data_IF_163002089653
#
_entry.id   IF_163002089653
#
_cell.length_a   1.000
_cell.length_b   1.000
_cell.length_c   1.000
_cell.angle_alpha   90.00
_cell.angle_beta   90.00
_cell.angle_gamma   90.00
#
_symmetry.space_group_name_H-M   'P 1'
#
loop_
_entity.id
_entity.type
_entity.pdbx_description
1 polymer ?
#
# COMPACT_ATOMS: atom_id res chain seq x y z
N UNK A 1 7.63 -18.35 15.70
CA UNK A 1 7.27 -17.48 14.37
C UNK A 1 8.84 -17.54 13.97
N UNK A 2 8.90 -17.62 12.55
CA UNK A 2 10.82 -16.67 12.18
C UNK A 2 10.42 -15.47 12.05
N UNK A 3 11.73 -14.79 11.98
CA UNK A 3 11.63 -13.37 12.08
C UNK A 3 11.27 -13.05 10.48
N UNK A 4 11.17 -13.56 9.31
CA UNK A 4 10.95 -13.28 8.27
C UNK A 4 9.32 -13.80 8.42
N UNK A 5 8.53 -14.70 8.55
CA UNK A 5 7.16 -14.01 9.13
C UNK A 5 6.22 -13.06 9.95
N UNK A 6 7.05 -12.35 11.29
CA UNK A 6 6.84 -11.24 11.52
C UNK A 6 7.47 -9.68 10.71
N UNK A 7 8.37 -10.03 9.41
CA UNK A 7 8.79 -8.84 9.06
C UNK A 7 7.50 -8.63 7.58
N UNK A 8 7.13 -9.88 6.93
CA UNK A 8 6.06 -9.72 6.12
C UNK A 8 4.47 -9.20 6.87
N UNK A 9 4.40 -9.75 7.98
CA UNK A 9 3.05 -9.35 8.93
C UNK A 9 3.25 -7.90 9.11
N UNK A 10 4.06 -7.41 9.26
CA UNK A 10 4.45 -5.93 9.91
C UNK A 10 4.21 -5.07 8.32
N UNK A 11 5.06 -5.39 7.04
CA UNK A 11 4.35 -5.15 5.75
C UNK A 11 2.67 -5.22 5.86
N UNK A 12 2.45 -5.83 5.76
CA UNK A 12 0.75 -6.28 5.63
C UNK A 12 0.21 -5.34 6.70
N UNK A 13 0.57 -4.91 7.53
CA UNK A 13 -0.26 -4.26 8.69
C UNK A 13 0.04 -2.87 8.18
N UNK A 14 1.15 -2.47 7.71
CA UNK A 14 1.33 -1.10 7.21
C UNK A 14 0.22 -0.99 5.97
N UNK A 15 0.18 -1.32 5.05
CA UNK A 15 -0.58 -1.81 3.69
C UNK A 15 -2.21 -1.66 4.01
N UNK A 16 -2.80 -2.63 5.43
CA UNK A 16 -3.97 -2.26 5.56
C UNK A 16 -4.01 -0.92 6.29
N UNK A 17 -3.16 -0.93 7.13
CA UNK A 17 -2.88 1.07 8.02
C UNK A 17 -3.20 2.05 6.17
N UNK A 18 -3.23 1.97 5.35
CA UNK A 18 -2.80 3.20 4.17
C UNK A 18 -4.07 2.88 3.41
N UNK A 19 -4.69 1.84 3.95
CA UNK A 19 -6.27 2.00 3.73
C UNK A 19 -7.13 2.32 4.24
N UNK A 20 -6.86 2.56 5.71
CA UNK A 20 -7.59 2.91 6.62
C UNK A 20 -8.06 4.71 6.26
N UNK A 21 -9.33 4.72 6.03
CA UNK A 21 -9.94 5.80 5.90
C UNK A 21 -9.15 7.50 7.00
N UNK A 22 -9.20 7.00 8.08
CA UNK A 22 -8.50 8.02 9.17
C UNK A 22 -6.84 8.20 8.87
N UNK A 23 -6.26 7.33 8.44
CA UNK A 23 -4.97 7.61 7.90
C UNK A 23 -4.97 8.28 6.48
N UNK A 24 -5.71 7.42 5.56
CA UNK A 24 -6.02 8.35 4.16
C UNK A 24 -6.06 9.90 4.36
N UNK A 25 -7.02 10.25 5.47
CA UNK A 25 -7.31 11.35 5.58
C UNK A 25 -6.30 12.16 6.05
N UNK A 26 -5.36 11.78 6.92
CA UNK A 26 -4.04 12.61 7.87
C UNK A 26 -2.78 12.00 7.35
N UNK A 27 -2.31 13.59 6.61
CA UNK A 27 -0.23 13.38 6.33
C UNK A 27 0.37 13.03 6.80
N UNK A 28 -0.38 13.48 7.99
CA UNK A 28 0.82 12.96 9.53
C UNK A 28 1.09 11.25 9.38
N UNK A 29 -0.27 10.32 9.61
CA UNK A 29 -0.34 9.61 10.02
C UNK A 29 0.19 8.28 8.74
N UNK A 30 -0.12 8.97 7.31
CA UNK A 30 -0.16 8.53 6.17
C UNK A 30 1.83 8.41 5.89
N UNK A 31 2.48 9.79 6.47
CA UNK A 31 3.67 10.13 5.86
C UNK A 31 4.72 8.98 7.33
N UNK A 32 3.92 8.55 8.18
CA UNK A 32 4.90 7.93 8.77
C UNK A 32 5.03 6.18 8.54
N UNK A 33 4.33 6.11 7.44
CA UNK A 33 4.13 4.85 6.67
C UNK A 33 4.42 4.41 5.45
N UNK A 34 4.60 6.09 4.76
CA UNK A 34 5.43 6.36 3.42
C UNK A 34 7.10 6.55 3.73
N UNK A 35 7.91 5.82 2.75
CA UNK A 35 9.30 6.50 2.77
C UNK A 35 9.45 7.41 1.86
N UNK A 36 10.40 8.70 2.62
CA UNK A 36 10.79 9.75 1.83
C UNK A 36 11.05 9.76 0.27
N UNK A 37 11.37 8.16 -0.11
CA UNK A 37 12.02 7.89 -1.71
C UNK A 37 10.69 7.86 -2.47
N UNK A 38 9.49 7.53 -1.88
CA UNK A 38 8.56 7.17 -2.31
C UNK A 38 7.91 7.29 -3.86
N UNK A 39 7.62 6.32 -4.68
CA UNK A 39 6.98 6.21 -5.95
C UNK A 39 5.99 5.05 -6.02
N UNK A 40 4.69 5.88 -6.06
CA UNK A 40 3.66 5.02 -6.95
C UNK A 40 3.22 5.05 -8.22
N UNK A 41 3.05 3.97 -8.62
CA UNK A 41 2.26 3.70 -9.98
C UNK A 41 0.62 3.47 -10.03
N UNK A 42 0.02 3.92 -10.20
CA UNK A 42 -1.52 4.14 -9.89
C UNK A 42 -2.33 3.13 -10.97
N UNK A 43 -3.52 2.23 -10.77
CA UNK A 43 -4.06 1.87 -11.76
C UNK A 43 -3.85 2.42 -12.95
N UNK A 44 -4.32 3.99 -12.74
CA UNK A 44 -4.09 4.72 -14.29
C UNK A 44 -2.90 4.71 -15.06
N UNK A 45 -1.93 3.95 -14.83
CA UNK A 45 -0.38 4.77 -14.99
C UNK A 45 -0.03 5.71 -14.46
N UNK A 46 -0.56 6.36 -13.88
CA UNK A 46 0.02 7.86 -13.51
C UNK A 46 0.98 7.71 -12.49
N UNK A 47 2.05 7.93 -12.67
CA UNK A 47 2.99 8.36 -11.71
C UNK A 47 3.00 9.21 -10.50
N UNK A 48 2.92 8.94 -9.09
CA UNK A 48 2.83 9.66 -7.87
C UNK A 48 4.41 10.03 -7.19
N UNK A 49 4.85 10.66 -6.49
CA UNK A 49 5.54 11.17 -5.92
C UNK A 49 4.73 11.29 -4.51
N UNK A 50 5.79 11.23 -3.35
CA UNK A 50 5.47 11.03 -1.99
C UNK A 50 4.90 12.48 -1.88
N UNK A 51 5.24 13.46 -1.80
CA UNK A 51 4.48 14.56 -1.77
C UNK A 51 3.27 15.26 -2.09
N UNK A 52 3.42 14.59 -3.86
CA UNK A 52 2.03 14.39 -4.07
C UNK A 52 1.07 13.54 -3.47
N UNK A 53 1.45 12.44 -3.43
CA UNK A 53 0.79 11.26 -2.96
C UNK A 53 -0.08 12.08 -1.78
N UNK A 54 0.62 12.27 -0.65
CA UNK A 54 0.24 12.76 0.42
C UNK A 54 -0.46 13.90 0.28
N UNK A 55 -0.42 14.19 -0.55
CA UNK A 55 -1.49 15.49 -1.00
C UNK A 55 -2.91 14.94 -1.13
N UNK A 56 -2.95 14.05 -2.20
CA UNK A 56 -4.05 13.72 -2.82
C UNK A 56 -4.87 12.65 -2.15
N UNK A 57 -3.92 11.77 -0.98
CA UNK A 57 -4.90 10.82 -0.89
C UNK A 57 -6.20 10.66 0.24
N UNK A 58 -6.41 12.60 1.09
CA UNK A 58 -7.65 13.05 1.53
C UNK A 58 -8.58 13.00 0.06
N UNK A 59 -8.43 13.20 -0.79
CA UNK A 59 -9.48 13.39 -2.12
C UNK A 59 -9.76 12.42 -3.08
N UNK A 60 -8.65 11.26 -2.88
CA UNK A 60 -8.71 9.70 -3.36
C UNK A 60 -9.84 8.81 -2.76
N UNK A 61 -10.24 7.87 -3.38
CA UNK A 61 -11.29 6.89 -3.21
C UNK A 61 -10.57 6.22 -2.00
N UNK A 62 -12.05 5.71 -1.30
CA UNK A 62 -11.69 5.28 0.37
C UNK A 62 -11.09 6.21 1.70
N UNK A 63 -10.55 7.50 1.22
CA UNK A 63 -10.40 8.45 2.88
C UNK A 63 -12.12 8.77 3.21
N UNK A 64 -13.02 9.07 2.44
CA UNK A 64 -13.80 10.29 2.76
C UNK A 64 -15.25 8.64 3.92
N UNK A 65 -16.02 9.41 4.48
CA UNK A 65 -17.00 8.58 5.28
C UNK A 65 -17.94 8.27 4.09
N UNK A 66 -18.67 7.24 4.07
CA UNK A 66 -19.42 6.60 3.24
C UNK A 66 -18.83 6.32 2.06
N UNK A 67 -17.55 6.35 1.42
CA UNK A 67 -16.42 6.24 0.81
C UNK A 67 -16.60 4.98 0.49
N UNK A 68 -16.26 4.25 -0.51
CA UNK A 68 -16.26 2.68 -0.97
C UNK A 68 -15.35 2.18 -0.41
N UNK A 69 -14.78 0.95 0.37
CA UNK A 69 -13.97 0.57 1.30
C UNK A 69 -12.92 -0.41 0.47
N UNK A 70 -11.45 -0.55 0.49
CA UNK A 70 -10.78 -1.21 -0.29
C UNK A 70 -11.13 -2.64 0.83
N UNK A 71 -11.39 -3.03 -0.42
CA UNK A 71 -11.28 -4.77 0.21
C UNK A 71 -10.04 -5.78 -0.51
N UNK A 72 -9.35 -5.56 0.67
CA UNK A 72 -7.60 -6.34 -0.03
C UNK A 72 -7.75 -7.78 0.29
N UNK A 73 -7.62 -8.58 -0.75
CA UNK A 73 -7.25 -10.11 -0.39
C UNK A 73 -5.94 -10.76 -1.43
N UNK A 74 -6.06 -12.06 -0.85
CA UNK A 74 -4.65 -13.25 -2.06
C UNK A 74 -3.54 -12.60 -1.26
N UNK A 75 -2.84 -11.99 -0.06
CA UNK A 75 -1.65 -11.23 0.57
C UNK A 75 -0.89 -12.50 -0.17
N UNK A 76 0.25 -12.62 -0.94
CA UNK A 76 1.64 -13.11 -0.60
C UNK A 76 2.59 -11.97 -0.02
N UNK A 77 3.55 -12.35 0.81
CA UNK A 77 4.79 -11.42 0.78
C UNK A 77 6.20 -12.66 0.80
N UNK A 78 6.90 -11.71 0.65
CA UNK A 78 8.67 -12.27 0.30
C UNK A 78 9.10 -11.52 1.23
N UNK A 79 10.04 -11.75 1.82
CA UNK A 79 11.17 -10.88 2.16
C UNK A 79 12.49 -11.19 1.28
N UNK A 80 12.87 -10.04 0.56
CA UNK A 80 13.80 -10.11 -0.54
C UNK A 80 15.38 -9.78 -0.15
N UNK A 81 15.49 -9.46 0.80
CA UNK A 81 16.50 -8.92 1.71
C UNK A 81 16.64 -8.47 3.40
N UNK A 82 17.34 -8.34 3.93
CA UNK A 82 17.00 -7.88 4.94
C UNK A 82 16.65 -6.41 5.42
N UNK A 83 15.69 -6.23 6.04
CA UNK A 83 15.41 -4.95 5.88
C UNK A 83 13.82 -4.64 4.41
N UNK A 84 13.92 -5.70 3.59
CA UNK A 84 13.19 -4.99 2.16
C UNK A 84 12.04 -6.33 2.00
N UNK A 85 10.56 -6.13 2.07
CA UNK A 85 9.68 -6.99 1.70
C UNK A 85 8.89 -6.55 0.44
N UNK A 86 8.71 -7.51 -0.02
CA UNK A 86 7.77 -7.39 -1.33
C UNK A 86 6.38 -8.14 -1.40
N UNK A 87 5.13 -7.76 -1.35
CA UNK A 87 4.20 -7.69 -1.02
C UNK A 87 3.26 -7.99 -1.96
N UNK A 88 2.50 -8.87 -2.93
CA UNK A 88 1.48 -8.94 -3.96
C UNK A 88 0.18 -9.60 -3.33
N UNK A 89 -1.36 -8.47 -3.78
CA UNK A 89 -2.14 -8.64 -3.25
C UNK A 89 -3.10 -8.38 -4.04
N UNK A 90 -4.47 -8.52 -4.22
CA UNK A 90 -5.43 -7.58 -4.89
C UNK A 90 -6.42 -7.15 -3.78
N UNK A 91 -6.83 -6.14 -4.56
CA UNK A 91 -7.56 -5.10 -4.30
C UNK A 91 -9.17 -4.91 -4.75
N UNK A 92 -10.58 -5.59 -4.07
CA UNK A 92 -11.93 -4.84 -4.82
C UNK A 92 -12.01 -3.21 -4.05
N UNK A 93 -12.45 -2.53 -5.13
CA UNK A 93 -12.93 -0.77 -4.63
C UNK A 93 -14.50 -0.39 -5.72
N UNK A 94 -15.55 -0.62 -4.92
CA UNK A 94 -16.53 -0.56 -5.52
C UNK A 94 -16.73 -1.12 -6.87
N UNK A 95 -16.87 -2.44 -6.91
CA UNK A 95 -16.64 -3.57 -7.88
C UNK A 95 -14.93 -3.26 -9.28
N UNK A 96 -14.03 -2.58 -8.77
CA UNK A 96 -12.89 -1.92 -9.57
C UNK A 96 -12.00 -2.80 -9.18
N UNK A 97 -11.40 -3.95 -9.74
CA UNK A 97 -10.36 -5.04 -9.60
C UNK A 97 -9.04 -4.57 -9.78
N UNK A 98 -7.59 -4.63 -9.30
CA UNK A 98 -6.42 -4.37 -9.25
C UNK A 98 -5.67 -4.98 -8.83
N UNK A 99 -5.09 -6.25 -9.16
CA UNK A 99 -3.62 -6.53 -8.70
C UNK A 99 -2.20 -5.67 -8.59
N UNK A 100 -1.70 -5.45 -7.02
CA UNK A 100 -0.70 -4.95 -6.29
C UNK A 100 -0.01 -5.29 -6.02
N UNK A 101 1.28 -5.02 -6.05
CA UNK A 101 2.75 -5.12 -5.99
C UNK A 101 3.24 -3.91 -4.90
N UNK A 102 3.83 -4.15 -3.87
CA UNK A 102 4.41 -3.18 -3.13
C UNK A 102 5.81 -3.35 -2.48
N UNK A 103 6.56 -2.79 -2.36
CA UNK A 103 8.00 -2.47 -1.79
C UNK A 103 8.22 -2.03 -0.19
N UNK A 104 8.28 -2.98 0.89
CA UNK A 104 8.58 -2.20 2.24
C UNK A 104 9.84 -2.08 2.70
N UNK A 105 10.56 -1.37 3.15
CA UNK A 105 11.44 -1.40 3.68
C UNK A 105 11.89 -0.73 4.69
N UNK A 106 12.61 -0.99 5.41
CA UNK A 106 13.31 -0.61 6.59
C UNK A 106 14.54 0.09 7.03
N UNK A 107 14.77 1.39 7.38
CA UNK A 107 16.49 1.93 7.14
C UNK A 107 16.89 1.80 8.61
N UNK A 108 17.27 0.42 8.78
CA UNK A 108 17.92 0.11 9.75
C UNK A 108 17.29 -1.01 10.90
N UNK A 109 18.00 -1.21 11.83
CA UNK A 109 17.36 -2.86 12.93
C UNK A 109 16.06 -1.78 13.67
N UNK A 110 16.28 -0.64 14.76
CA UNK A 110 15.41 -0.30 14.96
C UNK A 110 14.04 0.79 14.21
N UNK A 111 13.90 0.41 12.95
CA UNK A 111 13.07 1.63 12.31
C UNK A 111 11.95 0.85 12.35
N UNK A 112 10.45 1.68 11.75
CA UNK A 112 9.55 1.06 11.19
C UNK A 112 9.74 0.95 9.84
N UNK A 113 8.49 -0.19 9.44
CA UNK A 113 8.09 -0.45 8.04
C UNK A 113 7.91 0.78 7.26
N UNK A 114 8.12 1.16 5.84
CA UNK A 114 7.60 2.26 5.11
C UNK A 114 7.79 2.03 4.18
N UNK A 115 6.33 2.20 2.98
CA UNK A 115 6.21 1.40 1.59
C UNK A 115 7.37 2.46 1.13
N UNK A 116 8.46 1.91 0.24
CA UNK A 116 8.73 2.61 -0.60
C UNK A 116 8.18 2.64 -2.44
N UNK A 117 7.90 1.73 -2.69
CA UNK A 117 7.44 1.83 -3.67
C UNK A 117 5.89 0.97 -3.97
N UNK A 118 4.90 1.40 -4.90
CA UNK A 118 3.72 0.98 -4.79
C UNK A 118 3.25 0.89 -6.48
N UNK A 119 2.63 -0.17 -6.88
CA UNK A 119 1.98 -0.11 -8.20
C UNK A 119 0.47 -0.89 -7.71
N UNK A 120 -0.19 -0.47 -8.80
CA UNK A 120 -1.55 -1.61 -9.43
C UNK A 120 -1.97 -1.43 -10.81
N UNK A 121 -2.01 -2.43 -10.85
CA UNK A 121 -2.11 -3.15 -12.31
C UNK A 121 -4.05 -3.49 -12.31
N UNK A 122 -4.75 -2.54 -12.77
CA UNK A 122 -6.85 -2.91 -13.38
C UNK A 122 -6.50 -4.54 -13.69
N UNK A 123 -7.43 -5.63 -13.25
CA UNK A 123 -8.12 -6.94 -13.53
C UNK A 123 -9.15 -6.41 -14.25
N UNK A 124 -9.42 -6.82 -15.38
CA UNK A 124 -10.21 -6.57 -16.38
C UNK A 124 -11.74 -7.57 -15.53
N UNK A 125 -12.90 -6.77 -16.22
CA UNK A 125 -13.62 -7.75 -15.79
C UNK A 125 -13.31 -9.49 -16.71
N UNK A 126 -14.20 -10.22 -16.18
CA UNK A 126 -14.20 -11.75 -16.51
C UNK A 126 -14.78 -11.03 -17.95
N UNK A 127 -14.06 -11.65 -19.01
CA UNK A 127 -14.51 -11.46 -20.43
C UNK A 127 -15.89 -12.87 -20.49
N UNK A 128 -17.67 -12.01 -20.67
CA UNK A 128 -18.12 -12.76 -20.77
C UNK A 128 -18.32 -13.55 -22.08
#
# INVERSE_FOLDING_TARGET
MSRETEDVREAIAGELRLMDPSVRMSRSLAGQLMDPDFVEVGASGRRWTYDEMLAALPELDGAAEGSPRYEPSNFTGVLLAPGLVHLTYETTLDGERARRSSLWRKQGAAATWQMYYHQATPIPPDSV
#
